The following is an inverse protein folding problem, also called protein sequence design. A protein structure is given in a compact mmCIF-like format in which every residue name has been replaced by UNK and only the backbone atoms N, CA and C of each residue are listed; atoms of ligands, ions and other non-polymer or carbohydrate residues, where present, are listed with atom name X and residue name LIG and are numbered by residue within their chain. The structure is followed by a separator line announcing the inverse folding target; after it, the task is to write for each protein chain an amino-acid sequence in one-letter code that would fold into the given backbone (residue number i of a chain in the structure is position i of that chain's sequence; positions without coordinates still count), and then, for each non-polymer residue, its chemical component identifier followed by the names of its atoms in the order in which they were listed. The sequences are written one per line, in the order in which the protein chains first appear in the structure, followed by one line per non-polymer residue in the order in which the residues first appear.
data_IF_922805976478
#
_entry.id   IF_922805976478
#
_cell.length_a   1.000
_cell.length_b   1.000
_cell.length_c   1.000
_cell.angle_alpha   90.00
_cell.angle_beta   90.00
_cell.angle_gamma   90.00
#
_symmetry.space_group_name_H-M   'P 1'
#
loop_
_entity.id
_entity.type
_entity.pdbx_description
1 polymer ?
#
# COMPACT_ATOMS: atom_id res chain seq x y z
N UNK A 1 21.55 -22.15 16.86
CA UNK A 1 20.77 -21.98 16.13
C UNK A 1 20.53 -20.51 15.11
N UNK A 2 21.33 -21.22 14.32
CA UNK A 2 22.00 -19.36 13.40
C UNK A 2 21.61 -19.36 12.07
N UNK A 3 20.34 -20.34 11.67
CA UNK A 3 20.22 -20.67 10.61
C UNK A 3 19.17 -20.07 9.59
N UNK A 4 18.12 -19.21 10.99
CA UNK A 4 17.24 -18.63 10.77
C UNK A 4 16.87 -16.77 10.21
N UNK A 5 18.28 -16.56 10.70
CA UNK A 5 18.34 -15.18 10.54
C UNK A 5 19.08 -15.01 8.84
N UNK A 6 19.63 -15.98 8.58
CA UNK A 6 20.42 -15.55 7.06
C UNK A 6 19.55 -15.96 6.35
N UNK A 7 18.50 -16.97 6.25
CA UNK A 7 17.10 -16.72 5.67
C UNK A 7 16.34 -15.87 5.46
N UNK A 8 16.29 -15.19 6.70
CA UNK A 8 15.52 -13.97 6.56
C UNK A 8 16.12 -12.67 5.64
N UNK A 9 17.21 -12.42 5.78
CA UNK A 9 18.11 -11.98 5.84
C UNK A 9 18.86 -11.59 4.15
N UNK A 10 18.60 -12.71 3.38
CA UNK A 10 18.81 -13.45 1.91
C UNK A 10 17.37 -12.83 1.26
N UNK A 11 16.27 -13.30 2.34
CA UNK A 11 14.70 -12.80 1.25
C UNK A 11 14.50 -11.23 1.02
N UNK A 12 15.63 -10.62 1.83
CA UNK A 12 15.29 -9.17 1.80
C UNK A 12 16.24 -8.38 0.64
N UNK A 13 16.78 -9.02 0.19
CA UNK A 13 17.84 -8.44 -0.88
C UNK A 13 17.37 -8.09 -2.22
N UNK A 14 15.80 -7.38 -2.14
CA UNK A 14 15.57 -7.10 -3.39
C UNK A 14 16.61 -6.46 -4.03
N UNK A 15 17.06 -6.78 -5.60
CA UNK A 15 17.73 -5.65 -6.55
C UNK A 15 16.87 -4.36 -6.67
N UNK A 16 17.70 -3.44 -6.90
CA UNK A 16 17.68 -1.75 -7.23
C UNK A 16 16.21 -1.60 -8.42
N UNK A 17 16.74 -2.71 -9.40
CA UNK A 17 15.94 -3.04 -10.53
C UNK A 17 14.82 -3.64 -10.13
N UNK A 18 14.58 -4.65 -9.50
CA UNK A 18 13.26 -5.44 -9.09
C UNK A 18 12.62 -4.19 -8.24
N UNK A 19 12.94 -3.32 -7.38
CA UNK A 19 12.64 -2.65 -6.78
C UNK A 19 12.21 -1.40 -7.30
N UNK A 20 12.39 -0.91 -8.55
CA UNK A 20 11.92 0.05 -9.34
C UNK A 20 10.68 -0.43 -10.30
N UNK A 21 11.09 -1.99 -10.36
CA UNK A 21 10.01 -2.46 -11.32
C UNK A 21 8.58 -2.54 -10.58
N UNK A 22 8.54 -3.23 -9.22
CA UNK A 22 7.43 -3.26 -8.28
C UNK A 22 7.20 -1.73 -7.87
N UNK A 23 7.76 -0.60 -7.61
CA UNK A 23 7.46 0.47 -7.44
C UNK A 23 6.48 1.03 -8.94
N UNK A 24 7.12 0.52 -9.98
CA UNK A 24 6.05 1.10 -11.47
C UNK A 24 4.99 0.03 -11.57
N UNK A 25 4.86 -1.10 -11.03
CA UNK A 25 3.68 -1.73 -11.01
C UNK A 25 2.99 -1.40 -10.81
N UNK A 26 3.08 -0.69 -8.74
CA UNK A 26 2.07 -0.15 -7.85
C UNK A 26 1.90 1.09 -8.36
N UNK A 27 2.52 2.09 -9.07
CA UNK A 27 2.62 3.21 -9.39
C UNK A 27 0.77 3.25 -10.76
N UNK A 28 0.76 2.30 -11.83
CA UNK A 28 0.53 1.78 -12.37
C UNK A 28 -1.08 1.51 -12.41
N UNK A 29 -0.84 0.64 -10.83
CA UNK A 29 -1.95 0.04 -10.18
C UNK A 29 -2.27 0.80 -9.42
N UNK A 30 -1.67 1.77 -9.01
CA UNK A 30 -2.94 2.93 -8.32
C UNK A 30 -3.19 4.19 -9.30
N UNK A 31 -2.77 4.56 -10.05
CA UNK A 31 -3.69 4.84 -11.04
C UNK A 31 -4.24 4.25 -11.68
N UNK A 32 -4.54 3.30 -12.23
CA UNK A 32 -5.81 2.60 -12.62
C UNK A 32 -6.83 2.06 -11.79
N UNK A 33 -6.34 2.26 -10.42
CA UNK A 33 -7.30 2.05 -9.13
C UNK A 33 -8.13 3.24 -8.31
N UNK A 34 -7.50 4.40 -8.70
CA UNK A 34 -7.81 6.20 -8.41
C UNK A 34 -8.88 5.94 -9.66
N UNK A 35 -8.76 6.00 -10.82
CA UNK A 35 -9.47 6.27 -12.05
C UNK A 35 -11.29 5.29 -11.84
N UNK A 36 -11.03 3.46 -11.45
CA UNK A 36 -12.35 3.73 -11.25
C UNK A 36 -12.91 3.46 -10.07
N UNK A 37 -12.09 4.01 -8.35
CA UNK A 37 -12.38 4.08 -7.44
C UNK A 37 -13.79 5.82 -8.14
N UNK A 38 -12.53 6.20 -8.71
CA UNK A 38 -13.57 8.09 -8.88
C UNK A 38 -14.88 8.21 -10.05
N UNK A 39 -14.98 6.61 -10.81
CA UNK A 39 -15.79 6.49 -11.44
C UNK A 39 -17.23 5.98 -10.81
N UNK A 40 -16.70 4.94 -9.84
CA UNK A 40 -17.25 4.15 -8.80
C UNK A 40 -18.33 5.49 -7.86
N UNK A 41 -17.30 6.60 -6.96
CA UNK A 41 -17.94 7.55 -6.25
C UNK A 41 -18.99 8.30 -7.62
N UNK A 42 -18.82 9.08 -8.74
CA UNK A 42 -19.60 9.37 -9.39
C UNK A 42 -21.07 8.91 -9.69
N UNK A 43 -21.06 7.50 -9.92
CA UNK A 43 -22.31 6.65 -10.08
C UNK A 43 -23.04 6.95 -8.64
N UNK A 44 -22.41 6.60 -7.59
CA UNK A 44 -23.20 6.38 -6.05
C UNK A 44 -22.40 7.10 -5.44
N UNK A 45 -22.32 8.76 -5.15
CA UNK A 45 -21.44 9.43 -3.90
C UNK A 45 -21.61 9.10 -2.79
N UNK A 46 -23.16 9.09 -2.42
CA UNK A 46 -23.44 9.02 -0.78
C UNK A 46 -23.25 7.77 -0.17
N UNK A 47 -23.14 6.14 -1.09
CA UNK A 47 -23.01 5.25 -1.06
C UNK A 47 -21.08 5.07 -0.91
N UNK A 48 -20.80 4.98 -1.62
CA UNK A 48 -19.15 5.59 -1.60
C UNK A 48 -18.31 6.34 -0.33
N UNK A 49 -19.00 7.27 -0.23
CA UNK A 49 -18.66 8.78 1.11
C UNK A 49 -18.26 7.58 2.30
N UNK A 50 -18.75 6.46 2.78
CA UNK A 50 -18.77 5.47 3.78
C UNK A 50 -17.31 4.60 3.58
N UNK A 51 -17.24 4.50 2.54
CA UNK A 51 -16.53 3.01 2.09
C UNK A 51 -15.25 4.10 2.36
N UNK A 52 -15.19 5.30 1.53
CA UNK A 52 -13.86 6.32 1.14
C UNK A 52 -13.44 6.58 2.88
N UNK A 53 -14.40 6.75 3.84
CA UNK A 53 -14.45 7.53 4.82
C UNK A 53 -13.64 6.23 6.08
N UNK A 54 -14.00 5.53 5.67
CA UNK A 54 -13.68 4.23 6.59
C UNK A 54 -12.22 3.59 5.79
N UNK A 55 -11.84 3.97 5.27
CA UNK A 55 -10.32 3.32 4.17
C UNK A 55 -9.47 4.61 4.02
N UNK A 56 -9.79 5.71 4.58
CA UNK A 56 -9.02 6.84 4.68
C UNK A 56 -8.66 6.74 6.48
N UNK A 57 -9.56 6.11 7.10
CA UNK A 57 -9.31 6.05 8.48
C UNK A 57 -8.35 4.62 9.00
N UNK A 58 -8.64 3.93 8.35
CA UNK A 58 -7.36 2.72 8.11
C UNK A 58 -6.20 3.36 7.53
N UNK A 59 -5.61 3.72 6.71
CA UNK A 59 -4.42 4.40 6.38
C UNK A 59 -4.12 5.39 6.87
N UNK A 60 -4.92 6.29 7.74
CA UNK A 60 -4.09 7.05 9.06
C UNK A 60 -3.74 5.76 9.67
N UNK A 61 -4.49 5.11 10.32
CA UNK A 61 -3.58 4.19 11.81
C UNK A 61 -2.80 4.01 11.08
N UNK A 62 -2.37 3.11 9.86
CA UNK A 62 -1.51 2.29 9.46
C UNK A 62 -0.31 3.17 9.27
N UNK A 63 -0.41 4.31 9.23
CA UNK A 63 0.77 5.48 8.37
C UNK A 63 1.28 5.43 10.31
N UNK A 64 0.09 6.04 11.34
CA UNK A 64 0.72 6.72 12.58
C UNK A 64 1.33 5.22 13.38
N UNK A 65 0.67 3.69 13.06
CA UNK A 65 1.76 3.17 13.32
C UNK A 65 2.62 2.80 12.88
N UNK A 66 3.13 3.05 11.93
CA UNK A 66 4.40 2.99 11.37
C UNK A 66 5.10 3.85 11.27
N UNK A 67 4.87 5.04 11.82
CA UNK A 67 5.44 6.10 12.40
C UNK A 67 6.18 5.59 13.73
N UNK A 68 5.02 5.47 14.77
CA UNK A 68 5.14 5.14 16.00
C UNK A 68 6.73 3.84 16.61
N UNK A 69 6.35 3.17 15.16
CA UNK A 69 7.37 1.90 15.34
C UNK A 69 8.38 2.63 15.14
N UNK A 70 8.78 3.64 15.13
CA UNK A 70 10.30 3.85 14.33
C UNK A 70 11.11 5.12 15.38
N UNK A 71 10.12 5.86 16.38
CA UNK A 71 10.66 6.16 17.18
C UNK A 71 10.74 5.27 18.63
#
# INVERSE_FOLDING_TARGET
MVGDETELAERAKMTVEELQKKLGDLKEFAETSRVELEAMIRRRPLESAGVVFLAGVIVGVLIGSAIARRS
#
